data_IF_388387185947
#
_entry.id   IF_388387185947
#
_cell.length_a   1.000
_cell.length_b   1.000
_cell.length_c   1.000
_cell.angle_alpha   90.00
_cell.angle_beta   90.00
_cell.angle_gamma   90.00
#
_symmetry.space_group_name_H-M   'P 1'
#
loop_
_entity.id
_entity.type
_entity.pdbx_description
1 polymer ?
#
# COMPACT_ATOMS: atom_id res chain seq x y z
N UNK A 1 2.03 -19.27 19.34
CA UNK A 1 1.61 -18.05 19.27
C UNK A 1 1.86 -16.73 20.22
N UNK A 2 1.40 -16.58 21.48
CA UNK A 2 1.29 -16.01 22.60
C UNK A 2 3.23 -15.14 22.59
N UNK A 3 3.84 -15.81 21.95
CA UNK A 3 5.51 -14.97 22.19
C UNK A 3 5.52 -14.02 20.34
N UNK A 4 4.71 -14.51 19.53
CA UNK A 4 4.71 -14.02 18.21
C UNK A 4 4.03 -12.69 18.36
N UNK A 5 3.04 -13.09 19.12
CA UNK A 5 2.40 -11.42 19.47
C UNK A 5 3.10 -10.34 20.61
N UNK A 6 3.28 -11.21 21.69
CA UNK A 6 4.12 -10.25 22.21
C UNK A 6 5.73 -9.55 21.62
N UNK A 7 6.51 -10.09 20.66
CA UNK A 7 7.10 -9.46 19.90
C UNK A 7 6.62 -8.18 18.76
N UNK A 8 5.17 -8.63 18.40
CA UNK A 8 4.49 -7.74 17.62
C UNK A 8 4.14 -6.56 18.40
N UNK A 9 3.47 -6.96 19.82
CA UNK A 9 3.47 -5.89 21.06
C UNK A 9 4.36 -4.99 21.05
N UNK A 10 6.05 -5.50 21.45
CA UNK A 10 7.02 -4.72 21.22
C UNK A 10 7.39 -3.34 20.32
N UNK A 11 7.13 -3.63 19.08
CA UNK A 11 7.42 -2.91 18.16
C UNK A 11 6.11 -2.03 18.12
N UNK A 12 4.69 -2.55 18.45
CA UNK A 12 3.58 -1.90 18.97
C UNK A 12 3.59 -0.44 20.22
N UNK A 13 4.37 -0.98 20.99
CA UNK A 13 4.47 -0.69 22.62
C UNK A 13 5.80 0.62 22.42
N UNK A 14 6.80 0.93 20.65
CA UNK A 14 7.78 2.04 21.31
C UNK A 14 8.66 1.34 21.73
N UNK A 15 9.02 -0.16 21.37
CA UNK A 15 10.26 -0.88 21.94
C UNK A 15 9.84 -1.64 23.02
N UNK A 16 8.85 -1.58 24.04
CA UNK A 16 8.42 -2.28 25.44
C UNK A 16 8.26 -3.29 25.11
N UNK A 17 8.70 -4.38 25.98
CA UNK A 17 8.29 -5.92 25.82
C UNK A 17 7.34 -5.69 26.76
N UNK A 18 5.88 -5.68 26.66
CA UNK A 18 4.71 -6.00 27.83
C UNK A 18 4.05 -7.37 27.91
N UNK A 19 3.98 -7.17 30.10
CA UNK A 19 3.96 -8.79 30.34
C UNK A 19 2.13 -9.23 29.72
N UNK A 20 2.24 -10.15 28.99
CA UNK A 20 0.84 -10.28 28.60
C UNK A 20 -0.59 -11.00 29.95
N UNK A 21 -1.43 -9.90 30.37
CA UNK A 21 -2.35 -10.48 31.21
C UNK A 21 -3.58 -10.58 30.77
N UNK A 22 -4.22 -12.04 31.14
CA UNK A 22 -5.60 -12.47 30.71
C UNK A 22 -6.32 -12.29 31.67
N UNK A 23 -6.47 -11.81 32.73
CA UNK A 23 -7.13 -11.39 34.04
C UNK A 23 -7.12 -9.84 33.67
N UNK A 24 -8.56 -9.88 33.55
CA UNK A 24 -8.71 -8.24 33.81
C UNK A 24 -9.25 -7.74 35.38
N UNK A 25 -9.81 -8.56 35.59
CA UNK A 25 -10.38 -8.36 37.45
C UNK A 25 -10.47 -9.75 37.95
N UNK A 26 -9.79 -9.62 39.14
CA UNK A 26 -10.27 -10.38 40.66
C UNK A 26 -10.93 -9.72 41.55
N UNK A 27 -11.88 -10.44 42.10
CA UNK A 27 -13.20 -10.33 42.94
C UNK A 27 -12.54 -11.28 44.32
N UNK A 28 -12.76 -10.56 45.35
CA UNK A 28 -12.75 -11.48 46.74
C UNK A 28 -14.41 -11.86 46.83
N UNK A 29 -14.83 -12.82 47.84
CA UNK A 29 -16.11 -13.37 47.82
C UNK A 29 -17.40 -12.45 48.47
N UNK A 30 -17.01 -11.29 48.97
CA UNK A 30 -17.69 -9.93 49.49
C UNK A 30 -17.48 -8.88 49.01
N UNK A 31 -16.40 -9.06 48.14
CA UNK A 31 -15.79 -7.46 47.53
C UNK A 31 -16.76 -7.30 45.84
N UNK A 32 -17.30 -6.33 46.59
CA UNK A 32 -18.19 -6.00 45.11
C UNK A 32 -16.84 -5.33 43.57
N UNK A 33 -16.24 -4.91 44.43
CA UNK A 33 -15.39 -4.03 43.65
C UNK A 33 -14.03 -5.00 43.39
N UNK A 34 -13.98 -5.11 42.41
CA UNK A 34 -12.11 -5.44 41.69
C UNK A 34 -11.02 -5.58 42.54
N UNK A 35 -9.81 -6.23 42.67
CA UNK A 35 -8.47 -6.11 43.54
C UNK A 35 -8.03 -5.23 42.16
N UNK A 36 -8.40 -3.69 42.25
CA UNK A 36 -7.95 -3.18 41.09
C UNK A 36 -5.87 -3.08 41.04
N UNK A 37 -5.20 -3.01 42.10
CA UNK A 37 -3.61 -2.87 42.13
C UNK A 37 -2.54 -3.84 41.28
N UNK A 38 -3.22 -5.21 41.02
CA UNK A 38 -2.42 -6.22 40.51
C UNK A 38 -2.42 -6.46 39.22
N UNK A 39 -3.25 -4.88 38.37
CA UNK A 39 -3.62 -5.85 36.97
C UNK A 39 -3.44 -4.59 36.01
N UNK A 40 -2.58 -3.72 36.85
CA UNK A 40 -1.95 -2.38 35.73
C UNK A 40 -1.06 -2.66 34.72
N UNK A 41 -1.01 -2.51 33.66
CA UNK A 41 0.06 -2.77 32.00
C UNK A 41 1.41 -2.40 33.19
N UNK A 42 1.78 -3.47 32.45
CA UNK A 42 3.51 -4.22 33.22
C UNK A 42 5.07 -3.67 31.85
N UNK A 43 5.23 -3.15 31.95
CA UNK A 43 6.76 -3.16 30.96
C UNK A 43 7.74 -4.23 31.71
N UNK A 44 8.17 -5.60 30.59
CA UNK A 44 9.43 -6.25 31.90
C UNK A 44 10.22 -5.89 31.60
N UNK A 45 10.85 -5.45 30.28
CA UNK A 45 12.32 -4.65 29.26
C UNK A 45 11.78 -3.77 28.29
N UNK A 46 12.83 -3.01 28.20
CA UNK A 46 12.64 -2.47 26.17
C UNK A 46 13.57 -3.37 26.26
N UNK A 47 13.39 -4.09 24.02
CA UNK A 47 14.44 -4.73 23.29
C UNK A 47 14.74 -4.40 21.73
N UNK A 48 14.19 -2.58 22.04
CA UNK A 48 14.11 -1.85 20.60
C UNK A 48 14.33 -0.27 21.34
N UNK A 49 14.83 0.53 20.48
CA UNK A 49 14.77 2.04 20.92
C UNK A 49 13.39 2.41 20.32
N UNK A 50 12.86 3.55 20.40
CA UNK A 50 11.65 4.26 19.86
C UNK A 50 11.63 4.56 18.34
N UNK A 51 12.90 5.01 17.98
CA UNK A 51 13.24 4.87 16.34
C UNK A 51 13.45 3.58 15.76
N UNK A 52 13.97 2.38 16.31
CA UNK A 52 13.84 1.08 15.90
C UNK A 52 12.43 1.04 15.65
N UNK A 53 11.30 0.86 16.72
CA UNK A 53 10.52 0.34 16.59
C UNK A 53 9.34 1.48 15.77
N UNK A 54 9.67 2.82 15.68
CA UNK A 54 9.46 3.38 14.51
C UNK A 54 9.61 2.79 12.95
N UNK A 55 10.56 3.02 13.20
CA UNK A 55 11.41 2.61 11.77
C UNK A 55 10.73 0.93 11.51
N UNK A 56 10.36 -0.03 12.59
CA UNK A 56 9.87 -1.12 12.18
C UNK A 56 8.55 -1.07 11.88
N UNK A 57 7.62 0.20 12.65
CA UNK A 57 6.19 0.14 12.18
C UNK A 57 6.60 0.90 10.70
N UNK A 58 6.85 1.45 10.34
CA UNK A 58 6.75 2.28 9.03
C UNK A 58 7.24 1.03 7.45
N UNK A 59 8.21 -0.22 8.11
CA UNK A 59 8.86 -0.93 7.38
C UNK A 59 7.68 -2.48 7.21
N UNK A 60 6.77 -2.19 8.17
CA UNK A 60 5.71 -3.15 8.75
C UNK A 60 4.48 -2.67 7.81
N UNK A 61 4.31 -1.43 7.92
CA UNK A 61 3.32 -0.67 7.17
C UNK A 61 3.46 -0.77 4.98
N UNK A 62 4.92 -0.87 5.13
CA UNK A 62 4.96 -0.89 3.28
C UNK A 62 4.65 -2.23 3.08
N UNK A 63 5.07 -3.42 3.84
CA UNK A 63 4.80 -4.54 4.32
C UNK A 63 3.25 -4.65 3.57
N UNK A 64 1.97 -3.75 3.95
CA UNK A 64 0.68 -3.87 3.46
C UNK A 64 0.03 -3.11 2.44
N UNK A 65 1.81 -2.66 2.32
CA UNK A 65 0.86 -1.43 0.93
C UNK A 65 0.44 -2.01 -0.03
N UNK A 66 -0.37 -1.02 -1.45
CA UNK A 66 -0.06 -1.58 -2.97
C UNK A 66 1.02 -2.40 -3.58
N UNK A 67 0.16 -3.40 -3.72
CA UNK A 67 1.14 -4.31 -4.34
C UNK A 67 2.03 -5.20 -3.61
N UNK A 68 1.91 -4.87 -2.60
CA UNK A 68 2.35 -5.99 -1.40
C UNK A 68 2.17 -7.45 -1.07
N UNK A 69 2.73 -8.35 -0.68
CA UNK A 69 2.34 -9.28 -0.14
C UNK A 69 0.76 -9.11 1.18
N UNK A 70 1.28 -8.42 1.94
CA UNK A 70 0.41 -7.77 3.01
C UNK A 70 -0.96 -7.53 2.99
N UNK A 71 -0.75 -6.86 1.38
CA UNK A 71 -2.47 -6.49 0.82
C UNK A 71 -3.29 -6.39 1.16
N UNK A 72 -3.76 -7.98 1.36
CA UNK A 72 -5.03 -8.60 2.19
C UNK A 72 -5.46 -8.09 3.57
N UNK A 73 -4.45 -7.53 4.09
CA UNK A 73 -4.22 -7.57 5.56
C UNK A 73 -5.22 -6.15 5.99
N UNK A 74 -5.59 -5.18 4.90
CA UNK A 74 -5.71 -3.97 5.07
C UNK A 74 -6.79 -3.74 5.10
N UNK A 75 -6.93 -2.62 6.22
CA UNK A 75 -8.79 -2.06 7.16
C UNK A 75 -8.75 -0.45 6.19
N UNK A 76 -10.00 -0.90 6.01
CA UNK A 76 -10.59 0.75 5.02
C UNK A 76 -10.61 1.88 6.53
N UNK A 77 -9.76 2.82 6.14
CA UNK A 77 -9.66 3.89 6.75
C UNK A 77 -8.64 3.69 8.09
N UNK A 78 -8.02 2.81 8.11
CA UNK A 78 -6.32 2.50 8.89
C UNK A 78 -5.57 2.28 8.55
N UNK A 79 -4.05 2.82 8.88
CA UNK A 79 -3.06 2.32 8.35
C UNK A 79 -3.03 0.95 9.50
N UNK A 80 -2.44 0.10 8.14
CA UNK A 80 -2.09 -1.66 8.85
C UNK A 80 -0.51 -1.58 9.07
N UNK A 81 -0.01 -2.34 10.05
CA UNK A 81 1.21 -2.61 10.30
C UNK A 81 1.41 -4.35 10.41
N UNK A 82 2.23 -5.02 9.31
CA UNK A 82 2.47 -6.43 9.52
C UNK A 82 2.74 -7.16 8.51
N UNK A 83 3.09 -8.48 8.54
CA UNK A 83 3.74 -9.48 8.05
C UNK A 83 3.34 -10.62 7.33
N UNK A 84 3.27 -11.34 6.20
CA UNK A 84 2.68 -12.51 6.46
C UNK A 84 4.06 -13.62 6.59
N UNK A 85 3.59 -14.74 6.88
CA UNK A 85 4.03 -16.18 7.40
C UNK A 85 4.00 -16.78 6.63
N UNK A 86 4.06 -17.71 5.76
CA UNK A 86 4.00 -18.94 5.34
C UNK A 86 5.25 -20.35 6.22
N UNK A 87 5.15 -20.82 6.74
CA UNK A 87 6.18 -22.01 7.75
C UNK A 87 5.95 -23.46 6.64
N UNK A 88 6.97 -24.27 6.39
CA UNK A 88 6.76 -25.49 5.88
C UNK A 88 6.47 -26.15 7.75
N UNK A 89 6.06 -27.39 7.70
CA UNK A 89 5.79 -28.95 8.74
C UNK A 89 6.55 -29.37 8.82
N UNK A 90 7.29 -29.81 9.53
CA UNK A 90 8.19 -30.90 9.61
C UNK A 90 7.44 -32.13 9.35
N UNK A 91 8.10 -33.14 8.73
CA UNK A 91 8.02 -34.35 8.10
C UNK A 91 8.54 -35.35 9.42
N UNK A 92 7.60 -36.11 10.51
CA UNK A 92 8.25 -36.56 11.75
C UNK A 92 8.60 -38.32 11.54
N UNK A 93 8.25 -38.70 10.11
CA UNK A 93 8.98 -40.19 9.97
C UNK A 93 10.13 -40.06 8.89
N UNK A 94 9.69 -39.37 7.97
CA UNK A 94 11.13 -39.04 7.38
C UNK A 94 12.57 -38.38 8.04
N UNK A 95 11.95 -37.16 8.09
CA UNK A 95 12.39 -36.01 8.59
C UNK A 95 12.99 -34.81 7.75
N UNK A 96 12.93 -33.99 7.90
CA UNK A 96 12.96 -32.40 7.08
C UNK A 96 11.74 -31.98 6.31
N UNK A 97 11.29 -31.32 5.66
CA UNK A 97 9.80 -30.90 5.71
C UNK A 97 8.92 -31.65 5.14
N UNK A 98 7.59 -31.65 5.74
CA UNK A 98 6.45 -32.64 5.17
C UNK A 98 5.87 -31.58 3.71
N UNK A 99 6.20 -32.18 2.64
CA UNK A 99 5.47 -32.02 1.40
C UNK A 99 4.30 -31.58 1.21
N UNK A 100 3.20 -30.35 0.64
CA UNK A 100 2.38 -30.24 0.97
C UNK A 100 1.57 -29.36 2.21
N UNK A 101 2.50 -29.34 3.69
CA UNK A 101 1.94 -29.72 4.75
C UNK A 101 2.79 -27.90 5.48
N UNK A 102 1.57 -26.84 5.22
CA UNK A 102 1.92 -25.43 5.72
C UNK A 102 1.12 -24.98 6.78
N UNK A 103 1.64 -24.02 7.71
CA UNK A 103 0.99 -23.11 8.49
C UNK A 103 0.78 -21.64 8.04
N UNK A 104 -0.16 -21.36 7.26
CA UNK A 104 -0.12 -19.85 6.81
C UNK A 104 -0.56 -19.05 7.64
N UNK A 105 0.30 -17.48 7.86
CA UNK A 105 -0.24 -16.82 9.04
C UNK A 105 0.20 -15.29 8.40
N UNK A 106 -0.78 -14.57 9.12
CA UNK A 106 -0.09 -13.14 9.17
C UNK A 106 -0.21 -12.65 10.66
N UNK A 107 1.25 -11.48 10.98
CA UNK A 107 0.92 -10.77 12.59
C UNK A 107 1.02 -9.27 12.31
N UNK A 108 0.49 -8.33 13.05
CA UNK A 108 0.33 -7.22 12.44
C UNK A 108 -0.52 -6.38 13.91
N UNK A 109 -0.67 -5.39 13.25
CA UNK A 109 -1.47 -4.59 14.45
C UNK A 109 -1.94 -2.96 13.68
N UNK A 110 -3.09 -2.41 14.69
CA UNK A 110 -4.02 -1.83 13.77
C UNK A 110 -4.32 -0.31 15.17
N UNK A 111 -4.51 0.84 14.93
CA UNK A 111 -4.15 1.36 13.77
C UNK A 111 -2.64 1.51 13.90
N UNK A 112 -1.69 1.62 12.65
CA UNK A 112 -0.38 1.76 12.71
C UNK A 112 0.26 2.49 13.50
N UNK A 113 -0.06 3.83 13.29
CA UNK A 113 0.67 5.28 14.11
C UNK A 113 0.15 5.28 15.17
N UNK A 114 -0.43 5.17 15.39
CA UNK A 114 -1.20 4.81 17.15
C UNK A 114 -1.59 2.98 17.85
N UNK A 115 -1.16 2.32 17.78
CA UNK A 115 -1.54 1.22 17.86
C UNK A 115 -2.58 0.68 18.88
N UNK A 116 -3.91 0.23 18.64
CA UNK A 116 -4.48 -0.26 19.91
C UNK A 116 -4.96 -1.92 19.98
N UNK A 117 -4.77 -2.38 18.61
CA UNK A 117 -4.53 -3.90 18.50
C UNK A 117 -3.60 -4.49 17.82
N UNK A 118 -2.67 -5.25 18.70
CA UNK A 118 -2.25 -6.72 18.11
C UNK A 118 -3.09 -7.72 17.56
N UNK A 119 -2.74 -8.49 16.60
CA UNK A 119 -3.57 -9.88 16.10
C UNK A 119 -2.69 -10.50 15.28
N UNK A 120 -2.83 -11.96 15.72
CA UNK A 120 -2.01 -13.26 15.32
C UNK A 120 -2.82 -13.73 14.79
N UNK A 121 -2.89 -13.99 13.46
CA UNK A 121 -3.70 -15.47 13.00
C UNK A 121 -2.78 -16.25 12.07
N UNK A 122 -3.24 -17.70 12.31
CA UNK A 122 -1.97 -18.98 11.99
C UNK A 122 -3.38 -19.84 11.69
N UNK A 123 -3.64 -20.55 10.36
CA UNK A 123 -4.27 -21.20 9.74
C UNK A 123 -3.64 -22.72 9.46
N UNK A 124 -3.30 -23.74 10.25
CA UNK A 124 -2.56 -25.05 10.09
C UNK A 124 -3.45 -25.93 8.71
N UNK A 125 -2.14 -26.26 8.07
CA UNK A 125 -3.20 -27.26 6.48
C UNK A 125 -3.82 -26.77 6.06
N UNK A 126 -4.54 -25.09 5.20
CA UNK A 126 -4.98 -24.58 4.60
C UNK A 126 -4.92 -25.49 3.42
N UNK A 127 -6.15 -26.06 2.52
CA UNK A 127 -6.17 -26.88 1.51
C UNK A 127 -6.63 -26.17 0.43
N UNK A 128 -6.63 -24.87 0.04
CA UNK A 128 -6.66 -24.75 -1.52
C UNK A 128 -5.74 -24.00 -1.79
N UNK A 129 -5.23 -22.56 -0.91
CA UNK A 129 -4.28 -21.90 -0.90
C UNK A 129 -3.62 -21.86 0.49
N UNK A 130 -2.49 -21.56 -0.03
CA UNK A 130 -1.27 -21.72 1.22
C UNK A 130 -0.68 -20.57 1.85
N UNK A 131 -0.42 -19.85 0.83
CA UNK A 131 0.18 -18.15 1.45
C UNK A 131 -0.64 -17.63 2.53
N UNK A 132 0.38 -17.15 3.60
CA UNK A 132 -0.56 -16.21 4.52
C UNK A 132 -0.95 -14.98 4.07
N UNK A 133 -0.63 -14.43 2.37
CA UNK A 133 -1.75 -13.47 2.19
C UNK A 133 -2.87 -13.78 1.44
N UNK A 134 -3.32 -15.21 1.31
CA UNK A 134 -4.82 -15.33 0.81
C UNK A 134 -5.62 -16.16 1.95
N UNK A 135 -4.49 -16.60 3.17
CA UNK A 135 -5.52 -17.22 4.20
C UNK A 135 -5.54 -16.54 5.29
N UNK A 136 -4.02 -15.79 5.87
CA UNK A 136 -4.15 -15.76 6.99
C UNK A 136 -4.88 -14.17 6.95
N UNK A 137 -3.94 -13.16 6.09
CA UNK A 137 -3.98 -11.67 5.69
C UNK A 137 -5.78 -11.28 5.68
N UNK A 138 -7.07 -11.92 4.83
CA UNK A 138 -7.82 -11.68 4.58
C UNK A 138 -8.77 -11.62 5.89
N UNK A 139 -8.51 -12.44 7.03
CA UNK A 139 -9.16 -13.18 8.07
C UNK A 139 -8.28 -12.18 9.23
N UNK A 140 -7.41 -11.65 9.54
CA UNK A 140 -6.83 -10.63 9.78
C UNK A 140 -7.33 -8.80 9.56
N UNK A 141 -8.13 -8.77 8.15
CA UNK A 141 -8.42 -7.74 8.02
C UNK A 141 -10.22 -7.79 8.46
N UNK A 142 -10.57 -9.37 8.36
CA UNK A 142 -11.53 -8.79 9.22
C UNK A 142 -11.92 -8.56 10.70
N UNK A 143 -10.89 -9.62 11.32
CA UNK A 143 -11.24 -9.39 12.53
C UNK A 143 -10.32 -7.53 13.47
N UNK A 144 -9.54 -7.37 12.61
CA UNK A 144 -9.34 -5.80 13.06
C UNK A 144 -10.07 -5.06 12.47
N UNK A 145 -10.80 -5.03 11.18
CA UNK A 145 -11.90 -4.30 10.54
C UNK A 145 -12.95 -4.20 11.77
N UNK A 146 -13.60 -4.89 12.17
CA UNK A 146 -14.39 -5.26 13.37
C UNK A 146 -14.25 -4.60 14.61
N UNK A 147 -13.00 -4.58 15.20
CA UNK A 147 -12.24 -4.29 16.05
C UNK A 147 -12.62 -2.50 16.36
N UNK A 148 -11.89 -2.29 14.93
CA UNK A 148 -11.35 -0.81 14.88
C UNK A 148 -13.31 -0.38 15.09
N UNK A 149 -14.19 -0.91 14.55
CA UNK A 149 -15.53 -0.64 14.74
C UNK A 149 -16.17 -0.74 16.04
N UNK A 150 -16.14 -1.63 16.70
CA UNK A 150 -16.67 -2.08 18.36
C UNK A 150 -16.23 -1.09 18.73
N UNK A 151 -14.76 -0.51 18.70
CA UNK A 151 -14.46 0.36 19.96
C UNK A 151 -14.35 2.13 19.14
N UNK A 152 -15.78 2.08 18.59
CA UNK A 152 -15.60 3.58 17.55
C UNK A 152 -14.55 4.26 17.24
N UNK A 153 -13.60 3.84 16.57
CA UNK A 153 -12.37 4.35 16.35
C UNK A 153 -12.60 5.44 15.28
N UNK A 154 -12.29 6.87 15.06
CA UNK A 154 -12.66 7.52 14.30
C UNK A 154 -11.36 7.34 12.79
N UNK A 155 -12.00 6.79 11.86
CA UNK A 155 -11.35 6.35 10.33
C UNK A 155 -10.61 7.32 10.24
N UNK A 156 -9.10 7.02 10.10
CA UNK A 156 -8.50 8.41 9.33
C UNK A 156 -8.75 7.89 8.00
N UNK A 157 -8.85 9.62 7.23
CA UNK A 157 -9.66 9.83 6.12
C UNK A 157 -8.44 10.72 5.41
N UNK A 158 -7.55 9.34 4.88
CA UNK A 158 -6.85 9.12 4.08
C UNK A 158 -7.62 9.70 2.84
N UNK A 159 -7.85 10.47 1.83
CA UNK A 159 -8.39 10.78 0.86
C UNK A 159 -8.26 9.63 -0.13
N UNK A 160 -9.36 8.99 -0.68
CA UNK A 160 -9.42 8.44 -1.97
C UNK A 160 -8.82 9.40 -3.02
N UNK A 161 -8.83 10.88 -2.72
CA UNK A 161 -8.18 11.34 -3.80
C UNK A 161 -5.87 11.21 -3.66
N UNK A 162 -5.52 10.91 -2.60
CA UNK A 162 -4.24 10.89 -2.04
C UNK A 162 -3.77 9.46 -1.78
N UNK A 163 -4.43 8.55 -2.15
CA UNK A 163 -4.67 7.16 -2.08
C UNK A 163 -4.87 7.33 -3.57
N UNK A 164 -3.98 7.20 -4.32
CA UNK A 164 -4.02 7.32 -6.25
C UNK A 164 -5.16 5.72 -6.30
N UNK A 165 -6.51 6.25 -6.56
CA UNK A 165 -7.25 5.29 -7.05
C UNK A 165 -6.67 4.12 -7.98
N UNK A 166 -6.92 3.20 -8.26
CA UNK A 166 -6.36 2.03 -9.51
C UNK A 166 -7.60 2.22 -10.40
N UNK A 167 -8.28 2.86 -10.43
CA UNK A 167 -8.83 3.70 -11.44
C UNK A 167 -8.28 4.84 -12.53
N UNK A 168 -7.03 4.91 -12.48
CA UNK A 168 -6.12 4.75 -13.90
C UNK A 168 -6.01 3.16 -13.77
N UNK A 169 -6.64 2.47 -14.37
CA UNK A 169 -7.19 2.63 -15.81
C UNK A 169 -6.11 2.78 -16.78
N UNK A 170 -5.59 2.11 -17.62
CA UNK A 170 -4.67 2.65 -18.62
C UNK A 170 -4.68 3.81 -19.60
N UNK A 171 -5.04 5.32 -19.19
CA UNK A 171 -5.49 6.49 -19.37
C UNK A 171 -3.51 6.99 -20.48
N UNK A 172 -3.07 5.56 -20.96
CA UNK A 172 -2.75 6.29 -22.20
C UNK A 172 -3.88 6.46 -23.18
N UNK A 173 -4.57 7.54 -22.99
CA UNK A 173 -5.75 7.85 -23.83
C UNK A 173 -4.86 8.59 -25.08
N UNK A 174 -4.33 7.74 -26.11
CA UNK A 174 -4.91 8.32 -27.39
C UNK A 174 -5.83 9.29 -28.07
N UNK A 175 -5.29 10.39 -27.34
CA UNK A 175 -6.08 11.70 -27.49
C UNK A 175 -5.70 12.37 -28.73
N UNK A 176 -6.10 11.66 -29.80
CA UNK A 176 -5.87 12.21 -31.18
C UNK A 176 -7.11 13.50 -31.14
N UNK A 177 -6.43 14.86 -31.22
CA UNK A 177 -7.12 15.66 -31.09
C UNK A 177 -7.35 15.93 -32.80
N UNK A 178 -8.58 15.55 -33.40
CA UNK A 178 -9.19 16.39 -34.39
C UNK A 178 -9.28 17.55 -34.41
N UNK A 179 -8.55 18.17 -34.94
CA UNK A 179 -8.69 19.88 -35.54
C UNK A 179 -8.04 20.38 -36.39
N UNK A 180 -8.90 21.56 -37.21
CA UNK A 180 -8.81 22.06 -38.83
C UNK A 180 -8.53 23.49 -38.99
N UNK A 181 -7.12 23.86 -39.49
CA UNK A 181 -6.81 24.69 -40.17
C UNK A 181 -5.09 25.25 -40.36
N UNK A 182 -4.68 24.26 -41.58
CA UNK A 182 -3.57 24.42 -41.42
C UNK A 182 -3.02 23.65 -43.02
N UNK A 183 -2.71 24.48 -44.05
CA UNK A 183 -2.49 23.91 -45.35
C UNK A 183 -0.90 23.80 -46.01
N UNK A 184 0.26 23.92 -45.24
CA UNK A 184 1.72 23.74 -46.06
C UNK A 184 1.48 21.93 -45.98
N UNK A 185 2.75 21.44 -46.11
CA UNK A 185 3.29 19.83 -46.38
C UNK A 185 4.36 20.44 -45.49
N UNK A 186 4.90 21.24 -45.08
CA UNK A 186 6.16 21.07 -44.01
C UNK A 186 6.20 21.53 -42.95
N UNK A 187 6.43 20.70 -41.97
CA UNK A 187 6.35 20.94 -40.57
C UNK A 187 7.20 22.28 -39.79
N UNK A 188 5.83 22.71 -39.37
CA UNK A 188 6.27 24.54 -39.05
C UNK A 188 7.12 24.21 -37.51
N UNK A 189 8.07 25.71 -37.52
CA UNK A 189 8.29 25.40 -35.88
C UNK A 189 7.29 25.65 -35.06
N UNK A 190 7.80 24.52 -34.01
CA UNK A 190 6.97 24.62 -32.59
C UNK A 190 7.96 24.77 -31.26
N UNK A 191 9.43 24.83 -31.16
CA UNK A 191 9.65 24.30 -30.05
C UNK A 191 9.84 25.77 -29.31
N UNK A 192 9.75 25.54 -28.14
CA UNK A 192 9.47 26.31 -26.84
C UNK A 192 8.24 26.80 -26.42
N UNK A 193 7.44 26.50 -27.47
CA UNK A 193 5.69 26.04 -26.96
C UNK A 193 5.28 25.77 -26.41
N UNK A 194 3.88 25.83 -26.06
CA UNK A 194 3.09 24.94 -25.02
C UNK A 194 2.26 24.48 -26.05
N UNK A 195 2.08 23.53 -25.40
CA UNK A 195 0.57 22.42 -26.58
C UNK A 195 -0.70 23.44 -26.67
N UNK A 196 -0.57 24.16 -25.85
CA UNK A 196 -2.12 25.11 -26.24
C UNK A 196 -1.87 25.81 -27.04
N UNK A 197 -0.39 25.98 -27.68
CA UNK A 197 -0.20 27.40 -28.61
C UNK A 197 0.44 26.39 -29.89
N UNK A 198 0.84 24.92 -29.46
CA UNK A 198 1.13 24.05 -30.50
C UNK A 198 -0.25 23.59 -31.48
N UNK A 199 -1.41 23.34 -30.79
CA UNK A 199 -2.89 22.99 -31.17
C UNK A 199 -3.47 24.18 -31.66
N UNK A 200 -2.91 25.38 -31.50
CA UNK A 200 -3.50 26.96 -32.28
C UNK A 200 -2.72 27.17 -33.94
N UNK A 201 -1.40 26.82 -33.40
CA UNK A 201 -0.42 26.73 -34.82
C UNK A 201 -0.56 25.53 -36.03
N UNK A 202 -0.76 24.29 -35.83
CA UNK A 202 -1.12 22.82 -36.68
C UNK A 202 -2.28 23.20 -36.41
N UNK A 203 -3.10 23.96 -36.86
CA UNK A 203 -4.60 23.96 -36.17
C UNK A 203 -5.58 23.09 -36.74
N UNK A 204 -5.45 22.00 -37.38
CA UNK A 204 -4.90 21.87 -38.95
C UNK A 204 -4.99 21.23 -40.04
N UNK A 205 -4.72 19.59 -39.99
CA UNK A 205 -5.08 18.72 -41.10
C UNK A 205 -5.94 18.03 -39.78
N UNK A 206 -5.73 16.43 -40.38
CA UNK A 206 -6.76 15.17 -40.19
C UNK A 206 -4.88 15.06 -38.93
N UNK A 207 -4.17 15.58 -38.62
CA UNK A 207 -2.96 15.26 -38.01
C UNK A 207 -2.94 14.11 -36.38
N UNK A 208 -2.29 13.10 -36.74
CA UNK A 208 -2.00 11.99 -35.19
C UNK A 208 -1.06 13.14 -34.45
N UNK A 209 -1.10 13.65 -33.62
CA UNK A 209 -0.33 14.10 -32.74
C UNK A 209 -0.17 12.87 -31.90
N UNK A 210 0.85 12.52 -31.47
CA UNK A 210 1.83 11.41 -30.01
C UNK A 210 2.44 12.74 -29.19
N UNK A 211 1.88 12.85 -28.33
CA UNK A 211 2.08 13.63 -27.26
C UNK A 211 3.14 13.11 -26.16
N UNK A 212 4.61 13.14 -25.63
CA UNK A 212 5.22 12.71 -24.78
C UNK A 212 5.56 13.73 -23.88
N UNK A 213 5.54 13.33 -22.83
CA UNK A 213 6.16 14.06 -21.34
C UNK A 213 4.81 15.60 -21.37
N UNK A 214 5.38 16.68 -20.53
CA UNK A 214 4.56 17.86 -20.39
C UNK A 214 5.50 18.76 -20.07
N UNK A 215 4.64 20.31 -20.49
CA UNK A 215 5.67 21.69 -20.48
C UNK A 215 5.76 22.48 -21.50
N UNK A 216 6.28 22.67 -22.30
CA UNK A 216 6.90 23.45 -23.30
C UNK A 216 7.30 22.54 -24.49
N UNK A 217 7.35 22.43 -25.71
CA UNK A 217 8.04 21.48 -26.71
C UNK A 217 9.29 21.56 -26.81
N UNK A 218 9.87 20.52 -26.49
CA UNK A 218 11.61 20.69 -26.97
C UNK A 218 12.20 20.36 -27.66
N UNK A 219 11.48 19.18 -29.10
CA UNK A 219 11.54 18.77 -29.64
C UNK A 219 10.66 18.12 -30.72
N UNK A 220 10.62 17.65 -31.76
CA UNK A 220 9.54 17.27 -32.33
C UNK A 220 9.86 15.89 -33.07
N UNK A 221 9.05 15.24 -33.70
CA UNK A 221 9.22 13.96 -34.70
C UNK A 221 8.06 14.07 -35.80
N UNK A 222 8.41 13.95 -37.15
CA UNK A 222 9.73 14.71 -38.05
C UNK A 222 10.01 16.30 -37.64
N UNK A 223 11.02 16.83 -37.88
CA UNK A 223 11.79 17.93 -37.24
C UNK A 223 10.92 19.23 -37.90
N UNK A 224 11.44 20.54 -37.32
CA UNK A 224 10.72 21.33 -38.37
C UNK A 224 11.57 21.59 -39.13
N UNK A 225 11.00 22.21 -40.53
CA UNK A 225 11.61 22.03 -41.47
C UNK A 225 11.49 21.12 -42.72
N UNK A 226 11.02 19.74 -42.00
CA UNK A 226 10.77 18.14 -42.67
C UNK A 226 9.35 18.32 -43.35
N UNK A 227 9.36 17.59 -44.52
CA UNK A 227 7.71 16.79 -45.12
C UNK A 227 7.50 16.01 -44.19
N UNK A 228 5.33 16.82 -44.43
CA UNK A 228 4.89 15.75 -43.37
C UNK A 228 4.36 14.72 -43.94
N UNK A 229 4.99 13.04 -42.84
CA UNK A 229 4.97 11.78 -43.84
C UNK A 229 3.93 11.34 -43.71
N UNK A 230 3.43 10.26 -45.25
CA UNK A 230 1.87 10.40 -45.66
C UNK A 230 0.72 9.61 -44.52
N UNK A 231 1.59 9.24 -43.39
CA UNK A 231 0.44 8.66 -42.59
C UNK A 231 0.00 9.89 -41.13
N UNK A 232 0.64 11.06 -41.70
CA UNK A 232 0.24 12.10 -40.99
C UNK A 232 0.53 12.45 -39.61
N UNK A 233 1.67 11.54 -38.55
CA UNK A 233 1.68 11.54 -37.44
C UNK A 233 2.92 12.56 -36.88
N UNK A 234 2.70 13.28 -35.88
CA UNK A 234 3.94 14.16 -35.29
C UNK A 234 3.92 13.70 -34.13
N UNK A 235 4.82 13.13 -33.69
CA UNK A 235 5.44 13.29 -32.07
C UNK A 235 5.63 14.27 -31.73
N UNK A 236 5.60 15.08 -30.10
CA UNK A 236 6.08 16.23 -29.66
C UNK A 236 6.52 15.58 -28.08
N UNK A 237 7.69 16.01 -27.93
CA UNK A 237 8.43 15.72 -26.72
C UNK A 237 8.14 17.15 -25.81
N UNK A 238 7.81 16.92 -25.07
CA UNK A 238 7.64 18.08 -23.89
C UNK A 238 8.09 17.88 -22.80
N UNK A 239 9.02 19.41 -21.64
CA UNK A 239 9.46 19.35 -20.71
C UNK A 239 9.41 20.48 -19.90
N UNK A 240 9.33 20.14 -18.90
CA UNK A 240 9.18 21.80 -17.68
C UNK A 240 10.14 22.30 -17.88
N UNK A 241 10.31 23.53 -17.87
CA UNK A 241 11.59 24.28 -17.30
C UNK A 241 11.76 24.52 -15.66
N UNK A 242 12.75 23.04 -15.74
CA UNK A 242 13.06 23.06 -13.83
C UNK A 242 13.90 24.70 -14.03
N UNK A 243 13.32 25.51 -13.14
CA UNK A 243 14.51 26.31 -12.55
C UNK A 243 15.26 25.60 -11.12
#
# INVERSE_FOLDING_TARGET
PLQITMAYTAIANGGWLMKPKLIRNVYGEMEKDPIQNKLKAEKLRRVLSEEEAATMRLMLMAATSKHSTGYSARVKGFPVAGKTGTAQKVDFVKGGYQKGAYVASFAGFVPANNPKYVIYIAVDNPRKEYYGSQVAAPVFSKVAGYLVRKDGMQPILISNKDLIDEKQKDTHTKKSFNVSRWEGDVIPDLEGLTLREVLKKLNGRDLKLIIKGSGKVTSTWPNAGEVLPKNKRIRLFLENETK
#
